data_IF_721463692607
#
_entry.id   IF_721463692607
#
_cell.length_a   1.000
_cell.length_b   1.000
_cell.length_c   1.000
_cell.angle_alpha   90.00
_cell.angle_beta   90.00
_cell.angle_gamma   90.00
#
_symmetry.space_group_name_H-M   'P 1'
#
loop_
_entity.id
_entity.type
_entity.pdbx_description
1 polymer ?
#
# COMPACT_ATOMS: atom_id res chain seq x y z
N UNK A 1 -6.94 2.36 17.48
CA UNK A 1 -5.36 2.78 16.97
C UNK A 1 -4.48 3.45 16.28
N UNK A 2 -4.29 4.33 16.14
CA UNK A 2 -3.76 5.90 15.54
C UNK A 2 -2.03 6.03 15.10
N UNK A 3 -1.79 6.56 13.78
CA UNK A 3 -0.43 6.57 14.02
C UNK A 3 -0.19 8.32 14.20
N UNK A 4 0.74 8.67 15.11
CA UNK A 4 1.25 9.52 14.79
C UNK A 4 2.50 9.66 14.16
N UNK A 5 2.64 9.71 13.03
CA UNK A 5 3.72 9.48 11.84
C UNK A 5 3.77 10.38 11.28
N UNK A 6 4.57 10.64 10.24
CA UNK A 6 5.28 11.53 9.29
C UNK A 6 4.49 11.09 7.88
N UNK A 7 4.07 9.88 7.85
CA UNK A 7 3.49 9.34 6.80
C UNK A 7 1.73 9.67 6.89
N UNK A 8 1.17 9.79 5.76
CA UNK A 8 -0.12 10.05 5.39
C UNK A 8 -0.81 9.51 4.09
N UNK A 9 -1.60 8.20 5.03
CA UNK A 9 -2.42 7.61 3.59
C UNK A 9 -3.14 8.21 2.89
N UNK A 10 -3.18 8.03 1.60
CA UNK A 10 -4.31 8.08 0.80
C UNK A 10 -4.80 7.22 -0.28
N UNK A 11 -6.24 6.80 -0.71
CA UNK A 11 -6.46 6.01 -1.67
C UNK A 11 -6.36 6.39 -3.09
N UNK A 12 -6.23 5.59 -4.23
CA UNK A 12 -6.10 6.37 -5.26
C UNK A 12 -5.08 5.37 -6.72
N UNK A 13 -5.01 5.59 -7.58
CA UNK A 13 -4.64 4.62 -8.76
C UNK A 13 -2.96 5.50 -8.66
N UNK A 14 -2.34 4.50 -8.72
CA UNK A 14 -0.57 4.57 -9.05
C UNK A 14 -0.24 3.87 -10.52
N UNK A 15 0.44 5.10 -11.89
CA UNK A 15 -0.12 4.13 -13.06
C UNK A 15 0.59 3.22 -12.97
N UNK A 16 1.76 2.86 -12.20
CA UNK A 16 2.80 2.17 -12.90
C UNK A 16 2.28 0.74 -12.51
N UNK A 17 1.03 0.62 -11.41
CA UNK A 17 0.86 -0.42 -11.13
C UNK A 17 1.47 -1.17 -9.61
N UNK A 18 2.41 -0.24 -8.90
CA UNK A 18 2.61 -0.81 -7.93
C UNK A 18 2.01 -0.75 -6.50
N UNK A 19 1.65 -1.17 -5.81
CA UNK A 19 1.02 -1.34 -4.46
C UNK A 19 0.80 0.24 -3.99
N UNK A 20 1.90 1.10 -3.92
CA UNK A 20 1.89 2.01 -3.28
C UNK A 20 2.86 2.90 -3.79
N UNK A 21 2.65 4.21 -3.83
CA UNK A 21 3.76 5.43 -3.80
C UNK A 21 3.86 6.06 -3.24
N UNK A 22 5.07 6.57 -2.94
CA UNK A 22 5.87 7.76 -1.84
C UNK A 22 5.62 8.89 -2.56
N UNK A 23 5.58 10.03 -2.27
CA UNK A 23 5.55 10.77 -2.48
C UNK A 23 5.91 12.15 -1.15
N UNK A 24 7.11 12.84 -1.44
CA UNK A 24 7.60 13.60 -0.17
C UNK A 24 6.74 15.39 -0.53
N UNK A 25 6.56 15.56 0.36
CA UNK A 25 6.12 16.78 0.69
C UNK A 25 6.71 17.62 2.27
N UNK A 26 8.05 18.25 2.36
CA UNK A 26 8.65 18.80 3.34
C UNK A 26 8.54 17.83 4.11
N UNK A 27 8.70 17.57 5.38
CA UNK A 27 8.74 16.05 6.13
C UNK A 27 7.63 15.42 6.04
N UNK A 28 7.16 15.23 5.39
CA UNK A 28 5.80 14.01 5.43
C UNK A 28 5.58 13.03 4.08
N UNK A 29 5.64 12.36 4.35
CA UNK A 29 5.64 10.96 3.16
C UNK A 29 4.28 10.90 2.76
N UNK A 30 3.72 11.27 1.62
CA UNK A 30 2.27 11.06 1.33
C UNK A 30 2.41 9.31 0.78
N UNK A 31 1.80 8.39 1.37
CA UNK A 31 1.72 7.36 0.39
C UNK A 31 0.44 6.72 -0.56
N UNK A 32 0.08 6.55 -1.75
CA UNK A 32 -0.82 6.91 -2.32
C UNK A 32 -0.79 5.07 -2.71
N UNK A 33 -1.87 4.32 -1.66
CA UNK A 33 -2.34 2.95 -1.98
C UNK A 33 -2.92 2.53 -2.95
N UNK A 34 -2.48 1.75 -4.41
CA UNK A 34 -2.93 1.38 -5.41
C UNK A 34 -4.32 0.28 -5.44
N UNK A 35 -5.32 1.43 -5.71
CA UNK A 35 -6.88 0.66 -6.02
C UNK A 35 -6.82 -0.29 -6.70
N UNK A 36 -6.27 -0.21 -8.01
CA UNK A 36 -6.50 -0.77 -8.38
C UNK A 36 -5.41 -2.14 -9.23
N UNK A 37 -5.38 -2.81 -7.48
CA UNK A 37 -4.40 -3.78 -7.44
C UNK A 37 -5.05 -5.02 -6.46
N UNK A 38 -4.14 -6.06 -7.05
CA UNK A 38 -5.14 -7.66 -6.77
C UNK A 38 -5.02 -7.47 -4.97
N UNK A 39 -3.70 -6.81 -4.70
CA UNK A 39 -3.57 -6.71 -3.23
C UNK A 39 -4.43 -5.99 -2.79
N UNK A 40 -4.83 -4.86 -3.20
CA UNK A 40 -5.89 -3.54 -2.26
C UNK A 40 -7.38 -4.35 -2.57
N UNK A 41 -7.92 -5.40 -3.43
CA UNK A 41 -9.28 -5.59 -3.44
C UNK A 41 -9.19 -7.02 -2.49
N UNK A 42 -7.85 -7.86 -2.90
CA UNK A 42 -8.40 -9.12 -1.82
C UNK A 42 -7.67 -9.25 -0.34
N UNK A 43 -6.57 -8.13 -0.04
CA UNK A 43 -5.80 -8.03 1.17
C UNK A 43 -6.26 -6.99 1.43
N UNK A 44 -6.50 -5.71 1.27
CA UNK A 44 -6.15 -4.33 2.35
C UNK A 44 -7.66 -4.41 2.11
N UNK A 45 -8.71 -4.62 1.64
CA UNK A 45 -9.97 -4.36 1.46
C UNK A 45 -10.58 -5.13 3.00
N UNK A 46 -10.68 -6.41 3.23
CA UNK A 46 -10.83 -7.59 4.01
C UNK A 46 -10.64 -6.94 5.26
N UNK A 47 -9.04 -6.25 5.47
CA UNK A 47 -8.24 -5.43 6.56
C UNK A 47 -9.08 -4.30 6.92
N UNK A 48 -9.75 -4.07 6.02
CA UNK A 48 -10.78 -2.18 5.93
C UNK A 48 -11.65 -3.14 7.24
N UNK A 49 -11.92 -4.10 7.09
CA UNK A 49 -13.34 -4.36 7.93
C UNK A 49 -12.79 -4.66 9.74
N UNK A 50 -11.52 -4.69 9.36
CA UNK A 50 -10.60 -4.76 10.75
C UNK A 50 -10.22 -3.92 11.29
N UNK A 51 -10.46 -2.74 11.78
CA UNK A 51 -9.50 -1.61 12.17
C UNK A 51 -7.98 -1.92 13.01
N UNK A 52 -8.10 -3.31 13.74
CA UNK A 52 -6.83 -3.60 14.14
C UNK A 52 -5.66 -3.90 12.97
N UNK A 53 -6.31 -4.86 11.96
CA UNK A 53 -5.88 -5.66 10.83
C UNK A 53 -5.55 -3.94 10.34
N UNK A 54 -6.07 -2.90 9.85
CA UNK A 54 -6.08 -2.08 8.93
C UNK A 54 -4.90 -1.17 9.38
N UNK A 55 -4.55 -1.16 10.73
CA UNK A 55 -3.30 -0.55 11.29
C UNK A 55 -2.41 -1.35 11.29
N UNK A 56 -2.36 -2.49 11.49
CA UNK A 56 -0.92 -3.33 11.39
C UNK A 56 -0.34 -3.34 9.92
N UNK A 57 -1.33 -3.38 8.71
CA UNK A 57 -0.94 -3.05 7.24
C UNK A 57 -0.41 -1.56 7.33
N UNK A 58 -1.37 -1.27 7.35
CA UNK A 58 -0.68 0.68 7.66
C UNK A 58 0.96 0.49 8.30
N UNK A 59 0.76 0.17 9.40
CA UNK A 59 2.33 0.24 10.13
C UNK A 59 3.52 -0.43 9.02
N UNK A 60 3.13 -1.89 8.43
CA UNK A 60 4.29 -2.08 7.40
C UNK A 60 4.36 -1.36 6.64
N UNK A 61 3.43 -0.87 5.76
CA UNK A 61 3.16 0.19 4.25
C UNK A 61 4.29 1.44 4.89
N UNK A 62 4.10 1.85 5.90
CA UNK A 62 4.03 3.49 6.21
C UNK A 62 6.18 3.13 6.67
N UNK A 63 5.89 1.84 7.29
CA UNK A 63 7.00 1.78 7.40
C UNK A 63 8.59 1.67 6.34
N UNK A 64 8.04 1.18 4.76
CA UNK A 64 8.51 0.83 3.67
C UNK A 64 8.33 2.11 3.35
N UNK A 65 7.25 2.76 2.93
CA UNK A 65 7.31 4.44 2.50
C UNK A 65 8.24 4.80 3.28
N UNK A 66 8.46 5.10 4.95
CA UNK A 66 8.73 6.55 5.27
C UNK A 66 10.53 6.09 4.95
N UNK A 67 11.13 4.57 4.98
CA UNK A 67 12.67 4.06 4.56
C UNK A 67 12.92 5.01 3.36
N UNK A 68 11.49 4.77 2.84
CA UNK A 68 12.53 5.11 1.05
C UNK A 68 12.36 7.02 1.11
N UNK A 69 11.92 7.34 2.39
CA UNK A 69 11.56 8.87 2.23
C UNK A 69 12.61 9.71 2.60
N UNK A 70 13.42 9.01 3.42
CA UNK A 70 14.13 9.14 4.82
C UNK A 70 15.64 9.29 3.82
N UNK A 71 15.78 8.51 2.64
CA UNK A 71 17.28 8.15 2.18
C UNK A 71 17.21 9.34 1.37
N UNK A 72 18.86 9.78 1.56
CA UNK A 72 18.98 10.79 0.60
C UNK A 72 19.92 10.54 -0.66
N UNK A 73 20.75 9.10 -0.51
CA UNK A 73 21.66 8.86 -1.26
C UNK A 73 20.21 8.25 -2.10
N UNK A 74 20.75 8.74 -4.05
CA UNK A 74 19.59 7.96 -5.16
C UNK A 74 20.22 6.85 -5.16
N UNK A 75 21.38 6.18 -5.10
CA UNK A 75 21.29 4.59 -5.35
C UNK A 75 20.57 4.19 -4.26
N UNK A 76 20.57 4.43 -3.07
CA UNK A 76 20.10 3.50 -2.04
C UNK A 76 18.75 3.74 -2.35
N UNK A 77 17.88 4.96 -3.02
CA UNK A 77 16.61 5.47 -2.91
C UNK A 77 15.68 4.70 -4.40
N UNK A 78 16.61 4.19 -5.28
CA UNK A 78 16.52 3.29 -6.43
C UNK A 78 16.56 1.92 -5.69
N UNK A 79 17.33 1.48 -5.08
CA UNK A 79 16.71 0.03 -4.58
C UNK A 79 15.99 -0.45 -3.59
N UNK A 80 15.18 0.54 -2.81
CA UNK A 80 13.84 1.05 -2.83
C UNK A 80 13.16 0.84 -3.66
N UNK A 81 12.65 1.61 -4.49
CA UNK A 81 11.97 1.71 -4.95
C UNK A 81 12.16 0.37 -6.26
N UNK A 82 13.13 -0.48 -6.37
CA UNK A 82 12.75 -1.54 -7.14
C UNK A 82 12.71 -2.32 -6.48
N UNK A 83 12.92 -2.21 -5.06
CA UNK A 83 12.32 -3.78 -4.32
C UNK A 83 10.59 -3.59 -3.93
N UNK A 84 10.24 -2.33 -4.02
CA UNK A 84 8.73 -1.67 -4.08
C UNK A 84 7.86 -2.33 -5.16
N UNK A 85 8.65 -2.74 -6.62
CA UNK A 85 8.16 -2.63 -7.37
C UNK A 85 8.64 -4.63 -7.39
N UNK A 86 9.25 -5.29 -6.81
CA UNK A 86 9.40 -6.61 -6.86
C UNK A 86 8.21 -7.51 -5.63
N UNK A 87 8.46 -6.50 -4.98
CA UNK A 87 7.03 -6.86 -3.75
C UNK A 87 5.80 -6.67 -4.18
N UNK A 88 5.24 -5.71 -5.21
CA UNK A 88 4.04 -5.28 -5.96
C UNK A 88 3.88 -6.54 -6.98
N UNK A 89 4.81 -7.14 -7.77
CA UNK A 89 5.26 -8.15 -8.79
C UNK A 89 4.51 -9.53 -8.08
N UNK A 90 5.14 -9.84 -6.93
CA UNK A 90 5.19 -10.77 -6.25
C UNK A 90 3.51 -11.22 -5.88
N UNK A 91 3.75 -10.00 -4.83
CA UNK A 91 1.93 -10.06 -4.53
C UNK A 91 0.89 -10.39 -4.77
N UNK A 92 1.38 -9.87 -6.86
CA UNK A 92 0.62 -10.07 -7.60
C UNK A 92 0.14 -11.22 -7.96
N UNK A 93 1.35 -12.33 -7.92
CA UNK A 93 1.91 -13.43 -8.50
C UNK A 93 0.74 -14.37 -7.26
N UNK A 94 1.11 -13.74 -6.33
CA UNK A 94 0.79 -14.74 -4.69
C UNK A 94 -0.57 -14.79 -4.34
N UNK A 95 -1.03 -13.78 -4.87
CA UNK A 95 -2.51 -13.39 -4.59
C UNK A 95 -3.72 -14.52 -5.72
N UNK A 96 -3.09 -13.92 -7.22
CA UNK A 96 -3.75 -14.57 -8.18
C UNK A 96 -3.79 -16.34 -7.93
N UNK A 97 -2.36 -17.04 -7.61
CA UNK A 97 -2.03 -18.01 -7.78
C UNK A 97 -2.89 -18.38 -6.31
N UNK A 98 -3.28 -18.03 -5.05
CA UNK A 98 -3.97 -18.36 -3.72
C UNK A 98 -5.66 -18.22 -4.51
N UNK A 99 -5.60 -18.01 -5.43
CA UNK A 99 -7.16 -18.13 -6.33
C UNK A 99 -8.56 -17.47 -4.94
N UNK A 100 -7.94 -16.42 -4.20
CA UNK A 100 -8.41 -15.62 -3.22
C UNK A 100 -9.35 -14.65 -3.90
N UNK A 101 -10.73 -14.49 -3.77
CA UNK A 101 -11.77 -13.96 -4.79
C UNK A 101 -11.71 -12.17 -3.80
N UNK A 102 -11.68 -11.27 -4.98
CA UNK A 102 -12.30 -9.76 -3.96
C UNK A 102 -13.28 -10.04 -3.60
N UNK A 103 -13.76 -8.47 -2.23
CA UNK A 103 -15.17 -8.84 -1.75
C UNK A 103 -16.01 -8.42 -2.66
N UNK A 104 -16.96 -8.44 -2.75
CA UNK A 104 -18.02 -7.45 -3.76
C UNK A 104 -18.51 -6.63 -3.46
N UNK A 105 -18.55 -5.88 -4.21
CA UNK A 105 -19.04 -4.64 -4.41
C UNK A 105 -19.49 -3.94 -3.26
N UNK A 106 -19.49 -2.81 -2.58
CA UNK A 106 -20.51 -2.86 -1.07
C UNK A 106 -21.46 -2.04 -1.81
N UNK A 107 -22.05 -2.07 -2.66
CA UNK A 107 -22.55 -1.03 -2.89
C UNK A 107 -24.09 -0.88 -1.97
N UNK A 108 -23.62 -0.70 -2.32
CA UNK A 108 -24.87 -0.70 -1.27
C UNK A 108 -25.24 -1.49 -0.78
N UNK A 109 -24.89 -1.65 -0.99
CA UNK A 109 -25.25 -2.00 -0.11
C UNK A 109 -26.40 -2.42 -0.73
N UNK A 110 -26.85 -1.99 -0.41
CA UNK A 110 -27.46 -1.87 -0.40
C UNK A 110 -28.07 -2.28 -0.08
N UNK A 111 -28.71 -2.17 0.46
CA UNK A 111 -28.74 -2.23 0.72
C UNK A 111 -29.21 -2.17 0.75
#
# INVERSE_FOLDING_TARGET
FAFESPCRKELGVVGTGELFDVKSRGDTAYLTYNTETSFYDVVYRRAQQNPELEALLDLMIFSMGHSEHVVSDDVTRNLWVNARREVSNMTKIFVDTMSIKPLPEEEGGEM
#
